data_IF_420599575117
#
_entry.id   IF_420599575117
#
_cell.length_a   1.000
_cell.length_b   1.000
_cell.length_c   1.000
_cell.angle_alpha   90.00
_cell.angle_beta   90.00
_cell.angle_gamma   90.00
#
_symmetry.space_group_name_H-M   'P 1'
#
loop_
_entity.id
_entity.type
_entity.pdbx_description
1 polymer ?
#
# COMPACT_ATOMS: atom_id res chain seq x y z
N UNK A 1 11.18 -8.67 -23.39
CA UNK A 1 11.05 -9.66 -21.97
C UNK A 1 9.78 -8.72 -21.45
N UNK A 2 8.70 -9.35 -21.07
CA UNK A 2 7.52 -8.46 -20.20
C UNK A 2 8.14 -8.32 -18.93
N UNK A 3 7.04 -6.73 -18.79
CA UNK A 3 7.63 -6.89 -17.11
C UNK A 3 6.37 -7.66 -16.20
N UNK A 4 6.62 -8.42 -15.04
CA UNK A 4 6.17 -8.98 -14.10
C UNK A 4 5.75 -7.72 -13.58
N UNK A 5 4.32 -7.70 -13.48
CA UNK A 5 3.60 -6.24 -13.02
C UNK A 5 3.65 -6.85 -11.61
N UNK A 6 3.49 -5.53 -11.02
CA UNK A 6 3.60 -6.00 -9.09
C UNK A 6 2.37 -5.89 -8.49
N UNK A 7 1.86 -7.15 -8.38
CA UNK A 7 0.63 -7.00 -7.58
C UNK A 7 -0.02 -6.03 -6.68
N UNK A 8 -0.78 -5.30 -6.16
CA UNK A 8 -0.48 -4.50 -5.25
C UNK A 8 -2.40 -4.35 -4.99
N UNK A 9 -2.40 -4.29 -3.58
CA UNK A 9 -3.61 -3.59 -2.72
C UNK A 9 -3.22 -1.96 -2.04
N UNK A 10 -4.62 -1.16 -2.00
CA UNK A 10 -4.44 0.26 -1.68
C UNK A 10 -5.68 0.12 -0.51
N UNK A 11 -5.30 0.08 0.61
CA UNK A 11 -6.61 -0.06 1.57
C UNK A 11 -7.57 0.78 1.39
N UNK A 12 -8.95 0.61 1.75
CA UNK A 12 -10.18 1.19 1.00
C UNK A 12 -11.00 1.18 2.29
N UNK A 13 -12.46 1.66 2.17
CA UNK A 13 -13.50 1.06 2.78
C UNK A 13 -14.50 1.44 2.51
N UNK A 14 -14.69 1.21 0.86
CA UNK A 14 -15.54 1.09 -0.20
C UNK A 14 -16.12 2.47 -0.66
N UNK A 15 -15.53 3.94 -0.05
CA UNK A 15 -15.78 4.84 -0.35
C UNK A 15 -14.65 5.66 -1.49
N UNK A 16 -15.13 6.71 -2.30
CA UNK A 16 -14.09 7.69 -3.06
C UNK A 16 -12.90 8.27 -2.03
N UNK A 17 -11.47 8.06 -2.33
CA UNK A 17 -10.82 8.89 -1.88
C UNK A 17 -9.76 9.67 -2.23
N UNK A 18 -9.50 11.14 -2.34
CA UNK A 18 -8.21 11.76 -3.01
C UNK A 18 -7.12 10.79 -2.85
N UNK A 19 -6.68 10.62 -1.35
CA UNK A 19 -5.71 9.97 -1.58
C UNK A 19 -5.34 8.73 -2.60
N UNK A 20 -6.56 7.84 -2.35
CA UNK A 20 -6.37 6.21 -2.69
C UNK A 20 -5.87 6.87 -4.82
N UNK A 21 -6.85 7.60 -5.45
CA UNK A 21 -6.70 8.05 -6.90
C UNK A 21 -5.45 8.87 -6.87
N UNK A 22 -4.58 9.58 -5.83
CA UNK A 22 -3.46 9.85 -5.86
C UNK A 22 -2.32 8.91 -6.32
N UNK A 23 -2.49 7.59 -5.69
CA UNK A 23 -1.57 6.88 -5.36
C UNK A 23 -1.49 6.57 -6.94
N UNK A 24 -2.51 6.26 -7.27
CA UNK A 24 -2.45 5.57 -9.08
C UNK A 24 -2.17 6.57 -9.97
N UNK A 25 -2.38 7.99 -9.76
CA UNK A 25 -1.81 8.91 -10.15
C UNK A 25 0.03 9.20 -10.47
N UNK A 26 0.50 8.95 -9.13
CA UNK A 26 1.91 8.79 -9.21
C UNK A 26 2.38 7.48 -9.86
N UNK A 27 1.64 6.10 -9.42
CA UNK A 27 2.22 4.99 -10.42
C UNK A 27 2.18 5.33 -11.89
N UNK A 28 1.17 6.01 -12.86
CA UNK A 28 0.81 5.93 -13.84
C UNK A 28 1.82 6.76 -14.42
N UNK A 29 2.26 8.13 -13.70
CA UNK A 29 3.11 9.38 -14.40
C UNK A 29 4.67 8.13 -14.29
N UNK A 30 4.91 7.08 -13.86
CA UNK A 30 6.27 6.90 -14.38
C UNK A 30 6.14 6.15 -15.92
N UNK A 31 5.55 5.63 -16.30
CA UNK A 31 5.54 5.24 -17.48
C UNK A 31 6.08 3.71 -17.90
N UNK A 32 7.03 3.08 -16.29
CA UNK A 32 7.94 2.35 -16.57
C UNK A 32 7.63 1.68 -15.14
N UNK A 33 6.72 1.58 -14.60
CA UNK A 33 6.26 0.95 -13.52
C UNK A 33 5.05 0.42 -13.79
N UNK A 34 4.96 -1.34 -13.64
CA UNK A 34 4.54 -1.85 -14.14
C UNK A 34 3.39 -2.40 -13.32
N UNK A 35 2.05 -2.89 -12.69
CA UNK A 35 1.18 -3.22 -11.72
C UNK A 35 0.27 -3.97 -12.02
N UNK A 36 -0.37 -4.56 -11.17
CA UNK A 36 -1.76 -5.44 -11.06
C UNK A 36 -2.36 -4.42 -9.75
N UNK A 37 -3.46 -3.47 -9.77
CA UNK A 37 -4.78 -3.41 -8.57
C UNK A 37 -5.51 -4.38 -8.41
N UNK A 38 -5.28 -5.15 -7.05
CA UNK A 38 -6.13 -5.53 -6.40
C UNK A 38 -7.73 -5.23 -5.74
N UNK A 39 -7.60 -3.87 -5.33
CA UNK A 39 -8.38 -3.12 -4.58
C UNK A 39 -9.76 -3.24 -5.48
N UNK A 40 -10.42 -3.33 -4.69
CA UNK A 40 -11.77 -2.79 -5.82
C UNK A 40 -12.88 -1.72 -4.72
N UNK A 41 -12.38 -0.73 -4.83
CA UNK A 41 -13.15 -0.05 -3.79
C UNK A 41 -14.51 0.36 -4.32
N UNK A 42 -14.89 0.32 -5.57
CA UNK A 42 -15.69 0.65 -6.14
C UNK A 42 -17.36 -0.33 -6.06
N UNK A 43 -16.70 -1.75 -5.88
CA UNK A 43 -17.52 -2.52 -6.19
C UNK A 43 -18.59 -1.98 -4.72
N UNK A 44 -19.73 -3.06 -5.06
CA UNK A 44 -20.64 -2.82 -4.03
C UNK A 44 -19.73 -3.27 -2.46
N UNK A 45 -20.52 -2.50 -1.56
CA UNK A 45 -19.82 -3.01 -0.09
C UNK A 45 -20.69 -3.90 0.34
N UNK A 46 -20.19 -5.00 0.75
CA UNK A 46 -21.21 -5.72 1.58
C UNK A 46 -22.17 -5.32 2.64
N UNK A 47 -23.17 -5.54 3.43
CA UNK A 47 -23.73 -4.95 3.99
C UNK A 47 -22.83 -5.54 5.28
N UNK A 48 -22.96 -6.48 5.74
CA UNK A 48 -22.20 -6.76 7.12
C UNK A 48 -21.27 -6.69 7.52
N UNK A 49 -20.40 -7.12 8.61
CA UNK A 49 -19.44 -7.08 9.01
C UNK A 49 -18.27 -8.19 8.18
N UNK A 50 -19.32 -9.72 8.94
CA UNK A 50 -18.51 -10.47 8.36
C UNK A 50 -18.26 -10.43 6.77
N UNK A 51 -19.14 -10.10 6.11
CA UNK A 51 -18.97 -10.31 4.30
C UNK A 51 -18.36 -9.71 3.96
N UNK A 52 -17.79 -8.13 4.49
CA UNK A 52 -16.72 -7.28 4.25
C UNK A 52 -15.50 -7.64 4.51
N UNK A 53 -14.94 -8.52 5.78
CA UNK A 53 -13.69 -8.64 6.09
C UNK A 53 -13.77 -10.07 4.74
N UNK A 54 -15.02 -10.47 4.08
CA UNK A 54 -14.72 -12.19 3.12
C UNK A 54 -14.15 -10.99 1.82
N UNK A 55 -14.62 -10.33 1.68
CA UNK A 55 -14.67 -9.23 0.55
C UNK A 55 -13.02 -8.20 0.52
N UNK A 56 -12.65 -8.53 1.41
CA UNK A 56 -11.53 -7.91 1.84
C UNK A 56 -10.29 -8.60 1.56
N UNK A 57 -10.71 -9.96 2.51
CA UNK A 57 -9.44 -11.19 2.14
C UNK A 57 -9.25 -11.49 0.75
N UNK A 58 -10.43 -11.54 -0.23
CA UNK A 58 -9.96 -11.93 -1.46
C UNK A 58 -9.57 -10.95 -2.01
N UNK A 59 -9.79 -9.74 -1.77
CA UNK A 59 -8.84 -8.22 -2.92
C UNK A 59 -7.45 -8.43 -2.20
N UNK A 60 -7.11 -8.91 -0.85
CA UNK A 60 -6.09 -8.92 -0.46
C UNK A 60 -4.93 -9.79 -0.79
N UNK A 61 -5.74 -11.01 -1.47
CA UNK A 61 -4.92 -12.69 -1.07
C UNK A 61 -3.96 -12.65 -2.05
N UNK A 62 -4.35 -12.01 -3.16
CA UNK A 62 -3.84 -11.60 -4.20
C UNK A 62 -2.39 -10.90 -4.93
N UNK A 63 -2.23 -10.23 -4.05
CA UNK A 63 -1.13 -9.18 -3.77
C UNK A 63 0.00 -9.61 -3.19
N UNK A 64 1.23 -8.47 -3.47
CA UNK A 64 2.44 -8.73 -2.98
C UNK A 64 3.04 -7.99 -1.76
N UNK A 65 2.24 -6.84 -2.05
CA UNK A 65 2.34 -5.45 -1.50
C UNK A 65 1.24 -4.93 -0.96
N UNK A 66 0.99 -4.13 0.02
CA UNK A 66 -0.09 -3.53 0.53
C UNK A 66 0.33 -2.04 0.84
N UNK A 67 -0.92 -0.91 0.41
CA UNK A 67 -0.29 0.26 0.22
C UNK A 67 -1.53 1.10 1.56
N UNK A 68 -0.70 1.52 2.75
CA UNK A 68 -1.93 2.09 3.65
C UNK A 68 -2.17 3.16 3.50
N UNK A 69 -3.64 4.30 3.38
CA UNK A 69 -3.87 5.57 3.59
C UNK A 69 -4.25 5.96 5.08
N UNK A 70 -2.99 6.98 5.49
CA UNK A 70 -3.82 7.29 6.89
C UNK A 70 -5.36 7.79 6.76
N UNK A 71 -5.62 8.78 5.80
CA UNK A 71 -6.70 9.09 5.02
C UNK A 71 -7.73 8.61 5.45
N UNK A 72 -7.69 7.37 4.63
CA UNK A 72 -8.97 6.13 4.90
C UNK A 72 -8.53 5.63 6.50
N UNK A 73 -7.86 5.75 6.96
CA UNK A 73 -7.82 4.68 8.34
C UNK A 73 -8.35 5.93 8.88
N UNK A 74 -8.14 7.10 9.32
CA UNK A 74 -8.92 8.03 9.75
C UNK A 74 -10.17 8.16 9.35
N UNK A 75 -10.74 7.85 8.52
CA UNK A 75 -12.25 7.32 8.14
C UNK A 75 -12.88 6.34 8.64
N UNK A 76 -12.29 5.10 8.17
CA UNK A 76 -12.92 3.40 9.35
C UNK A 76 -11.29 2.91 9.97
N UNK A 77 -11.25 2.99 10.80
CA UNK A 77 -9.77 2.84 11.52
C UNK A 77 -10.29 0.98 11.84
N UNK A 78 -11.39 1.03 12.31
CA UNK A 78 -11.49 -0.72 12.03
C UNK A 78 -11.52 -1.43 10.87
N UNK A 79 -11.73 -1.16 9.37
CA UNK A 79 -11.55 -1.58 8.55
C UNK A 79 -10.44 -1.37 8.30
N UNK A 80 -9.55 -0.53 8.44
CA UNK A 80 -8.37 -0.28 7.85
C UNK A 80 -7.09 -1.31 8.76
N UNK A 81 -7.51 -1.18 9.45
CA UNK A 81 -7.05 -2.27 10.82
C UNK A 81 -6.69 -3.34 10.67
N UNK A 82 -8.10 -3.87 9.93
CA UNK A 82 -8.37 -5.21 9.35
C UNK A 82 -7.70 -5.83 8.18
N UNK A 83 -7.40 -4.98 7.45
CA UNK A 83 -7.05 -4.57 6.00
C UNK A 83 -5.47 -5.42 6.84
N UNK A 84 -4.48 -3.97 7.46
CA UNK A 84 -3.28 -4.07 8.02
C UNK A 84 -3.01 -5.44 8.64
N UNK A 85 -3.78 -6.12 9.59
CA UNK A 85 -3.71 -7.41 10.01
C UNK A 85 -3.65 -8.77 9.67
N UNK A 86 -4.81 -8.72 8.48
CA UNK A 86 -4.94 -9.59 7.34
C UNK A 86 -3.33 -10.06 6.31
N UNK A 87 -2.68 -8.40 6.30
CA UNK A 87 -2.07 -8.50 5.47
C UNK A 87 -0.60 -9.04 6.30
N UNK A 88 -0.40 -8.55 7.81
CA UNK A 88 0.38 -9.40 8.71
C UNK A 88 0.14 -10.93 8.34
N UNK A 89 -0.63 -10.98 9.05
CA UNK A 89 -0.57 -12.55 8.97
C UNK A 89 -0.32 -13.52 7.46
N UNK A 90 -0.79 -12.47 6.71
CA UNK A 90 -0.80 -13.61 5.31
C UNK A 90 1.03 -13.20 4.68
N UNK A 91 1.95 -12.16 5.67
CA UNK A 91 3.14 -12.52 5.39
C UNK A 91 3.33 -11.15 3.96
N UNK A 92 2.25 -10.16 4.08
CA UNK A 92 2.25 -9.39 2.98
C UNK A 92 2.67 -8.19 4.07
N UNK A 93 3.89 -7.36 3.40
CA UNK A 93 4.49 -6.17 3.65
C UNK A 93 3.77 -5.30 3.25
N UNK A 94 3.58 -4.15 4.10
CA UNK A 94 3.13 -2.87 4.01
C UNK A 94 3.81 -1.69 4.26
N UNK A 95 3.21 -1.22 3.23
CA UNK A 95 4.24 0.24 2.47
C UNK A 95 2.83 1.27 2.80
N UNK A 96 3.24 2.44 4.15
CA UNK A 96 2.44 3.19 4.57
C UNK A 96 2.96 4.58 3.95
N UNK A 97 1.78 5.21 3.44
CA UNK A 97 2.17 6.82 2.60
C UNK A 97 1.93 7.48 4.11
N UNK A 98 2.47 8.65 3.87
CA UNK A 98 2.94 10.32 4.96
C UNK A 98 1.36 10.58 4.72
N UNK A 99 1.46 11.49 5.74
CA UNK A 99 0.01 12.01 6.07
C UNK A 99 0.05 12.70 4.66
N UNK A 100 -0.77 13.29 3.75
CA UNK A 100 -0.60 13.91 2.67
C UNK A 100 -0.37 15.47 3.36
N UNK A 101 0.38 16.47 2.36
CA UNK A 101 0.29 17.37 2.95
C UNK A 101 0.10 18.31 4.15
N UNK A 102 0.95 17.51 4.71
CA UNK A 102 0.83 17.63 6.85
C UNK A 102 2.49 16.91 7.14
N UNK A 103 2.74 17.57 8.20
CA UNK A 103 4.16 16.92 8.80
C UNK A 103 3.16 15.75 9.75
N UNK A 104 2.27 16.21 10.46
CA UNK A 104 1.41 15.15 11.11
C UNK A 104 2.11 13.65 11.22
N UNK A 105 2.32 12.88 12.37
CA UNK A 105 3.25 11.53 12.62
C UNK A 105 1.50 11.09 12.47
N UNK A 106 1.88 9.85 11.59
CA UNK A 106 1.07 8.81 11.29
C UNK A 106 0.58 8.04 12.36
N UNK A 107 -0.54 7.87 12.55
CA UNK A 107 -1.15 7.12 13.31
C UNK A 107 -0.55 5.84 13.66
N UNK A 108 -0.37 6.00 15.41
CA UNK A 108 0.32 4.60 16.14
C UNK A 108 0.29 3.22 15.01
N UNK A 109 -1.17 2.68 14.93
CA UNK A 109 -1.37 1.53 14.14
C UNK A 109 -0.72 1.57 13.06
N UNK A 110 -0.82 2.34 12.61
CA UNK A 110 -0.07 2.29 11.09
C UNK A 110 1.50 2.19 11.32
N UNK A 111 1.97 3.13 12.32
CA UNK A 111 3.44 3.12 12.36
C UNK A 111 4.03 1.75 12.89
N UNK A 112 3.18 1.19 13.79
CA UNK A 112 3.79 -0.22 14.68
C UNK A 112 3.62 -1.09 13.51
N UNK A 113 2.65 -1.18 12.64
CA UNK A 113 2.32 -2.44 11.31
C UNK A 113 2.98 -2.01 10.02
N UNK A 114 3.69 -0.99 9.61
CA UNK A 114 3.90 -0.64 8.87
C UNK A 114 5.42 -1.17 8.30
N UNK A 115 5.89 -1.69 6.86
CA UNK A 115 7.37 -1.87 7.32
C UNK A 115 8.34 -0.77 6.73
N UNK A 116 7.28 0.21 5.98
CA UNK A 116 8.15 1.09 5.14
C UNK A 116 7.03 2.18 5.01
N UNK A 117 7.34 3.35 5.46
CA UNK A 117 6.52 4.68 5.13
C UNK A 117 7.16 5.37 3.58
N UNK A 118 6.39 6.01 3.10
CA UNK A 118 6.63 6.02 1.21
C UNK A 118 6.59 8.19 1.78
N UNK A 119 7.72 9.36 1.11
CA UNK A 119 6.78 10.17 1.11
C UNK A 119 6.01 10.24 -0.52
N UNK A 120 5.47 11.54 -0.36
CA UNK A 120 4.21 11.40 -1.64
C UNK A 120 5.06 11.80 -2.72
N UNK A 121 5.74 11.35 -3.11
CA UNK A 121 6.55 11.50 -4.56
C UNK A 121 6.35 9.99 -5.88
N UNK A 122 6.99 10.32 -6.76
CA UNK A 122 6.39 9.00 -7.79
C UNK A 122 7.37 7.98 -7.38
N UNK A 123 8.89 8.17 -7.41
CA UNK A 123 9.97 7.75 -7.03
C UNK A 123 10.21 7.01 -6.04
N UNK A 124 10.14 7.59 -4.66
CA UNK A 124 9.93 6.79 -3.48
C UNK A 124 8.65 6.01 -3.33
N UNK A 125 7.44 6.67 -3.78
CA UNK A 125 6.48 5.42 -3.56
C UNK A 125 7.20 4.00 -4.39
N UNK A 126 7.25 4.16 -5.84
CA UNK A 126 7.61 3.10 -6.56
C UNK A 126 9.19 1.94 -5.94
N UNK A 127 10.09 3.17 -5.24
CA UNK A 127 11.37 2.66 -4.69
C UNK A 127 10.76 1.59 -3.84
N UNK A 128 9.84 2.54 -3.07
CA UNK A 128 8.92 1.33 -1.83
C UNK A 128 8.33 -0.07 -1.66
N UNK A 129 7.68 -0.07 -3.40
CA UNK A 129 7.24 -1.08 -3.43
C UNK A 129 7.92 -2.33 -4.17
N UNK A 130 8.95 -1.83 -4.74
CA UNK A 130 10.02 -2.98 -5.05
C UNK A 130 10.03 -3.23 -4.18
N UNK A 131 11.36 -2.49 -2.96
CA UNK A 131 11.95 -3.24 -2.42
C UNK A 131 11.00 -3.71 -1.48
N UNK A 132 9.94 -3.51 -0.81
CA UNK A 132 8.91 -4.36 -0.41
C UNK A 132 8.02 -5.53 -0.79
N UNK A 133 7.75 -5.32 -1.93
CA UNK A 133 7.53 -6.58 -2.96
C UNK A 133 7.67 -7.35 -3.30
N UNK A 134 9.11 -7.32 -4.20
CA UNK A 134 10.31 -8.08 -4.43
C UNK A 134 11.48 -8.31 -3.67
N UNK A 135 11.76 -7.41 -2.78
CA UNK A 135 13.08 -7.51 -1.91
C UNK A 135 14.50 -6.95 -2.96
N UNK A 136 13.97 -6.04 -4.23
CA UNK A 136 14.71 -5.51 -4.88
C UNK A 136 15.45 -3.91 -4.50
N UNK A 137 16.83 -3.98 -4.40
CA UNK A 137 17.80 -3.07 -4.07
C UNK A 137 17.70 -1.96 -4.75
N UNK A 138 17.15 -0.57 -4.49
CA UNK A 138 16.72 0.65 -5.37
C UNK A 138 18.11 1.67 -4.48
N UNK A 139 17.35 2.64 -4.42
CA UNK A 139 18.67 4.03 -4.22
C UNK A 139 19.00 3.85 -2.93
N UNK A 140 18.22 3.25 -2.03
CA UNK A 140 19.10 2.92 -1.11
C UNK A 140 20.00 2.19 -1.44
N UNK A 141 20.30 1.16 -1.33
CA UNK A 141 21.48 0.33 -2.10
C UNK A 141 22.49 1.13 -2.19
N UNK A 142 22.22 2.45 -2.75
CA UNK A 142 23.57 2.62 -3.24
C UNK A 142 24.20 3.80 -2.12
N UNK A 143 23.84 3.68 -0.94
CA UNK A 143 24.24 4.12 0.14
C UNK A 143 25.09 3.06 1.19
N UNK A 144 24.40 1.93 1.17
CA UNK A 144 24.91 0.69 2.10
C UNK A 144 26.39 0.30 1.09
N UNK A 145 26.02 -0.16 -0.09
CA UNK A 145 26.82 -0.82 -0.87
C UNK A 145 27.89 -0.68 -0.24
N UNK A 146 28.45 0.44 0.03
CA UNK A 146 30.05 0.20 -0.19
C UNK A 146 30.78 -0.58 0.99
N UNK A 147 29.68 -0.82 1.81
CA UNK A 147 30.06 -1.30 2.59
C UNK A 147 30.73 -2.55 2.34
N UNK A 148 30.15 -3.02 1.83
CA UNK A 148 30.73 -4.47 1.26
C UNK A 148 31.65 -4.60 1.07
N UNK A 149 31.99 -4.02 0.73
CA UNK A 149 33.33 -4.14 -0.17
C UNK A 149 34.35 -4.37 0.58
#
# INVERSE_FOLDING_TARGET
MSANPIRLFVTHAWLENDDYTRVFEYLEASGTFYYFNSSQPQAKQPIDKESQREDLRRQIAPCEVVVVLPAVYRLAPELVLFQMNFAKAADKPIVAMENFGSTEPLPKAIKDLADEVSAWNERNLIDALRRQARHQETTRWDTIDFKLD
#
